data_IF_922059776640
#
_entry.id   IF_922059776640
#
_cell.length_a   1.000
_cell.length_b   1.000
_cell.length_c   1.000
_cell.angle_alpha   90.00
_cell.angle_beta   90.00
_cell.angle_gamma   90.00
#
_symmetry.space_group_name_H-M   'P 1'
#
loop_
_entity.id
_entity.type
_entity.pdbx_description
1 polymer ?
#
# COMPACT_ATOMS: atom_id res chain seq x y z
N UNK A 1 25.45 18.98 2.98
CA UNK A 1 26.74 18.37 3.26
C UNK A 1 26.89 17.90 4.34
N UNK A 2 26.77 18.46 5.72
CA UNK A 2 27.37 17.76 6.66
C UNK A 2 26.79 16.15 7.10
N UNK A 3 25.41 15.83 7.09
CA UNK A 3 25.01 14.22 6.99
C UNK A 3 25.87 13.60 6.01
N UNK A 4 26.60 14.02 5.11
CA UNK A 4 27.02 12.93 3.98
C UNK A 4 28.34 13.00 4.25
N UNK A 5 28.76 14.00 4.98
CA UNK A 5 30.26 13.81 5.47
C UNK A 5 29.96 12.59 7.19
N UNK A 6 29.44 12.77 7.92
CA UNK A 6 28.74 11.91 8.71
C UNK A 6 28.26 10.57 8.20
N UNK A 7 27.71 10.40 7.25
CA UNK A 7 27.68 9.46 6.69
C UNK A 7 29.17 8.78 6.38
N UNK A 8 30.03 9.19 5.47
CA UNK A 8 31.11 8.76 5.14
C UNK A 8 32.14 8.42 6.05
N UNK A 9 32.40 9.20 7.26
CA UNK A 9 32.78 8.78 8.40
C UNK A 9 32.43 7.56 9.18
N UNK A 10 31.46 7.56 9.40
CA UNK A 10 30.51 6.00 10.02
C UNK A 10 30.42 4.95 8.65
N UNK A 11 30.45 5.30 7.54
CA UNK A 11 30.79 4.20 6.73
C UNK A 11 32.47 3.34 6.37
N UNK A 12 32.75 4.18 6.55
CA UNK A 12 34.65 4.01 6.50
C UNK A 12 34.93 2.65 7.72
N UNK A 13 34.03 2.50 8.40
CA UNK A 13 34.56 1.29 9.70
C UNK A 13 33.93 -0.33 8.59
N UNK A 14 34.42 -0.92 8.76
CA UNK A 14 33.61 -2.73 8.25
C UNK A 14 32.77 -3.06 9.26
N UNK A 15 33.21 -2.60 10.54
CA UNK A 15 32.11 -2.73 11.46
C UNK A 15 30.95 -2.22 11.21
N UNK A 16 30.50 -1.05 10.69
CA UNK A 16 29.26 -0.62 9.82
C UNK A 16 28.50 -1.02 8.83
N UNK A 17 29.42 -1.45 8.19
CA UNK A 17 28.47 -2.81 6.95
C UNK A 17 27.69 -3.94 7.86
N UNK A 18 29.06 -4.60 8.17
CA UNK A 18 28.38 -5.66 8.44
C UNK A 18 27.33 -5.60 9.75
N UNK A 19 26.92 -4.27 10.75
CA UNK A 19 26.26 -4.19 11.27
C UNK A 19 25.39 -4.11 10.27
N UNK A 20 24.77 -3.07 9.40
CA UNK A 20 23.85 -2.89 8.66
C UNK A 20 23.49 -4.23 7.82
N UNK A 21 24.35 -5.12 7.27
CA UNK A 21 23.37 -6.45 7.23
C UNK A 21 23.36 -7.33 7.68
N UNK A 22 23.06 -7.33 9.34
CA UNK A 22 22.84 -7.73 10.27
C UNK A 22 21.21 -7.95 10.34
N UNK A 23 20.30 -9.03 10.24
CA UNK A 23 18.94 -9.15 10.51
C UNK A 23 18.56 -9.18 12.06
N UNK A 24 19.35 -8.75 13.17
CA UNK A 24 19.19 -8.58 14.21
C UNK A 24 18.71 -7.25 14.41
N UNK A 25 17.97 -6.61 13.61
CA UNK A 25 18.08 -5.13 13.66
C UNK A 25 17.28 -4.14 15.80
N UNK A 26 16.52 -5.55 15.88
CA UNK A 26 16.15 -5.21 17.39
C UNK A 26 17.33 -4.83 18.12
N UNK A 27 18.47 -5.23 18.58
CA UNK A 27 19.26 -4.68 18.93
C UNK A 27 20.11 -3.75 18.97
N UNK A 28 19.73 -2.88 17.53
CA UNK A 28 20.09 -1.86 17.01
C UNK A 28 19.44 -0.75 17.49
N UNK A 29 18.12 -0.97 17.03
CA UNK A 29 16.65 0.32 17.47
C UNK A 29 16.90 0.52 18.90
N UNK A 30 17.26 -0.54 20.06
CA UNK A 30 17.27 -0.50 21.66
C UNK A 30 18.90 -0.04 21.97
N UNK A 31 19.49 -0.24 20.69
CA UNK A 31 20.89 1.08 21.25
C UNK A 31 20.91 2.46 20.95
N UNK A 32 19.83 2.64 20.32
CA UNK A 32 19.71 3.93 19.52
C UNK A 32 19.12 5.07 20.41
N UNK A 33 20.19 5.92 21.28
CA UNK A 33 19.70 6.57 22.63
C UNK A 33 18.78 7.53 21.88
N UNK A 34 17.76 7.64 23.20
CA UNK A 34 16.36 9.10 22.66
C UNK A 34 15.30 8.27 21.38
N UNK A 35 15.47 7.15 20.85
CA UNK A 35 14.69 6.42 20.00
C UNK A 35 13.69 5.71 20.98
N UNK A 36 12.89 6.29 21.90
CA UNK A 36 12.20 5.56 22.80
C UNK A 36 10.62 5.84 22.17
N UNK A 37 9.83 5.70 20.68
CA UNK A 37 8.74 6.11 20.41
C UNK A 37 8.50 4.77 20.03
N UNK A 38 8.18 4.08 21.93
CA UNK A 38 7.09 2.56 21.71
C UNK A 38 6.00 2.67 21.79
N UNK A 39 5.30 3.78 20.92
CA UNK A 39 3.80 3.38 19.96
C UNK A 39 3.65 3.81 19.33
N UNK A 40 3.37 3.48 17.78
CA UNK A 40 2.84 4.01 16.33
C UNK A 40 1.82 4.43 16.20
N UNK A 41 1.85 5.69 16.52
CA UNK A 41 -0.51 6.30 15.58
C UNK A 41 -0.76 5.52 14.35
N UNK A 42 -2.15 5.13 13.84
CA UNK A 42 -2.65 4.35 12.82
C UNK A 42 -2.47 5.48 12.20
N UNK A 43 -2.69 6.61 12.51
CA UNK A 43 -2.24 7.84 11.52
C UNK A 43 -0.90 8.03 10.70
N UNK A 44 0.04 7.86 11.64
CA UNK A 44 1.64 7.75 10.86
C UNK A 44 1.94 6.90 10.37
N UNK A 45 1.31 5.26 10.79
CA UNK A 45 1.29 4.18 10.47
C UNK A 45 0.70 4.22 8.73
N UNK A 46 -0.21 4.93 8.47
CA UNK A 46 -0.54 5.46 7.53
C UNK A 46 0.19 6.21 6.78
N UNK A 47 0.84 7.03 7.06
CA UNK A 47 1.77 7.49 6.53
C UNK A 47 2.92 7.07 5.83
N UNK A 48 3.43 6.30 6.88
CA UNK A 48 4.52 5.32 6.40
C UNK A 48 4.05 4.69 5.15
N UNK A 49 2.77 3.92 5.52
CA UNK A 49 2.28 2.81 4.58
C UNK A 49 2.52 4.12 2.77
N UNK A 50 1.62 5.36 3.46
CA UNK A 50 1.89 5.96 2.00
C UNK A 50 3.04 6.05 0.69
N UNK A 51 4.30 6.00 1.78
CA UNK A 51 5.47 5.71 1.15
C UNK A 51 5.93 4.58 0.84
N UNK A 52 5.62 3.31 1.67
CA UNK A 52 5.75 2.33 0.88
C UNK A 52 5.43 1.61 0.12
N UNK A 53 3.58 2.34 0.06
CA UNK A 53 2.96 2.12 -1.56
C UNK A 53 3.90 2.78 -3.06
N UNK A 54 4.40 3.54 -2.93
CA UNK A 54 5.86 4.27 -3.37
C UNK A 54 6.68 2.95 -3.82
N UNK A 55 7.19 2.66 -3.10
CA UNK A 55 8.43 2.09 -2.98
C UNK A 55 7.70 0.64 -3.53
N UNK A 56 6.70 -0.21 -2.91
CA UNK A 56 6.12 -1.16 -3.63
C UNK A 56 5.84 -1.35 -4.94
N UNK A 57 5.29 0.08 -5.50
CA UNK A 57 4.37 -0.19 -6.75
C UNK A 57 6.19 -0.16 -8.08
N UNK A 58 7.09 0.88 -7.22
CA UNK A 58 8.29 0.67 -8.51
C UNK A 58 9.05 -0.89 -8.80
N UNK A 59 8.68 -1.68 -7.51
CA UNK A 59 8.39 -2.92 -7.82
C UNK A 59 7.47 -4.15 -8.50
N UNK A 60 6.31 -3.61 -8.84
CA UNK A 60 5.19 -4.15 -9.48
C UNK A 60 5.14 -3.65 -11.02
N UNK A 61 4.60 -4.46 -11.50
CA UNK A 61 4.15 -4.31 -13.04
C UNK A 61 2.74 -3.27 -13.12
N UNK A 62 2.60 -2.45 -12.04
CA UNK A 62 1.66 -1.21 -12.11
C UNK A 62 2.52 0.15 -12.33
N UNK A 63 1.18 0.65 -12.35
CA UNK A 63 1.68 2.40 -12.52
C UNK A 63 2.39 3.00 -10.92
N UNK A 64 3.06 3.99 -10.59
CA UNK A 64 3.95 3.90 -9.67
C UNK A 64 2.67 5.12 -8.73
N UNK A 65 1.59 5.28 -8.96
CA UNK A 65 0.44 5.44 -8.18
C UNK A 65 -0.64 4.51 -7.72
N UNK A 66 -0.20 2.92 -8.21
CA UNK A 66 -1.42 2.08 -8.31
C UNK A 66 -1.90 1.63 -6.65
N UNK A 67 -0.49 1.37 -5.73
CA UNK A 67 -1.25 0.97 -4.53
C UNK A 67 -1.35 2.18 -3.52
N UNK A 68 -1.49 3.79 -4.14
CA UNK A 68 -1.78 4.72 -3.75
C UNK A 68 -3.02 4.88 -4.19
N UNK A 69 -4.00 4.99 -5.15
CA UNK A 69 -4.85 4.73 -5.58
C UNK A 69 -5.91 3.69 -5.04
N UNK A 70 -5.33 2.43 -4.90
CA UNK A 70 -6.20 1.58 -4.22
C UNK A 70 -6.55 1.57 -2.48
N UNK A 71 -5.35 1.98 -1.77
CA UNK A 71 -5.60 2.42 -0.73
C UNK A 71 -6.68 3.37 -0.51
N UNK A 72 -6.41 4.82 -1.26
CA UNK A 72 -7.55 5.88 -0.90
C UNK A 72 -8.79 5.51 -1.37
N UNK A 73 -9.17 4.64 -2.49
CA UNK A 73 -10.62 3.87 -3.10
C UNK A 73 -10.62 2.80 -1.59
N UNK A 74 -10.10 2.12 -1.37
CA UNK A 74 -10.29 1.36 0.15
C UNK A 74 -11.04 2.15 0.96
N UNK A 75 -9.93 3.14 1.59
CA UNK A 75 -10.63 4.24 2.42
C UNK A 75 -12.00 4.79 2.59
N UNK A 76 -11.90 5.20 1.24
CA UNK A 76 -13.59 5.80 0.68
C UNK A 76 -14.80 5.01 0.91
N UNK A 77 -14.48 4.08 0.19
CA UNK A 77 -15.49 3.01 0.18
C UNK A 77 -15.90 2.26 1.24
N UNK A 78 -15.11 2.28 2.31
CA UNK A 78 -14.98 1.79 3.98
C UNK A 78 -16.32 2.75 4.51
N UNK A 79 -15.45 4.32 4.36
CA UNK A 79 -16.17 5.19 5.00
C UNK A 79 -18.34 5.20 4.42
N UNK A 80 -17.81 4.82 2.92
CA UNK A 80 -19.54 5.15 2.47
C UNK A 80 -20.48 3.89 2.27
N UNK A 81 -19.61 2.76 3.01
CA UNK A 81 -20.69 1.69 3.90
C UNK A 81 -21.47 2.01 5.39
N UNK A 82 -20.18 2.99 6.24
CA UNK A 82 -20.55 2.86 7.16
C UNK A 82 -19.33 2.51 8.36
N UNK A 83 -18.69 2.30 8.20
CA UNK A 83 -17.74 1.67 9.04
C UNK A 83 -16.95 2.50 9.55
N UNK A 84 -16.60 2.07 10.64
CA UNK A 84 -16.00 3.24 11.66
C UNK A 84 -14.86 3.39 11.53
N UNK A 85 -14.22 5.26 11.78
CA UNK A 85 -13.15 5.63 11.11
C UNK A 85 -11.88 4.87 11.65
N UNK A 86 -11.57 4.08 12.57
CA UNK A 86 -10.37 3.54 12.83
C UNK A 86 -10.56 2.35 12.00
N UNK A 87 -11.10 1.61 11.58
CA UNK A 87 -11.20 0.42 10.70
C UNK A 87 -10.96 0.66 9.36
N UNK A 88 -11.52 1.74 9.41
CA UNK A 88 -11.36 2.86 7.75
C UNK A 88 -9.99 2.97 7.52
N UNK A 89 -9.47 3.44 8.36
CA UNK A 89 -7.93 3.87 8.38
C UNK A 89 -7.29 2.69 7.76
N UNK A 90 -7.33 1.47 9.37
CA UNK A 90 -6.55 0.12 8.56
C UNK A 90 -7.20 -0.68 7.41
N UNK A 91 -8.41 -0.52 6.50
CA UNK A 91 -8.54 -0.79 5.30
C UNK A 91 -8.02 0.28 4.09
N UNK A 92 -7.78 1.45 4.67
CA UNK A 92 -6.92 2.32 3.85
C UNK A 92 -5.60 1.57 3.29
N UNK A 93 -5.25 1.32 4.70
CA UNK A 93 -3.82 0.80 4.98
C UNK A 93 -3.28 -0.49 4.04
N UNK A 94 -4.36 -1.30 4.23
CA UNK A 94 -4.26 -2.74 3.47
C UNK A 94 -4.81 -2.24 2.21
N UNK A 95 -4.94 -1.34 1.46
CA UNK A 95 -5.63 -1.03 0.07
C UNK A 95 -3.67 -0.81 -0.32
N UNK A 96 -3.04 0.40 0.61
CA UNK A 96 -1.74 0.80 0.49
C UNK A 96 -0.17 -0.01 0.45
N UNK A 97 -0.87 -0.96 1.22
CA UNK A 97 0.15 -2.19 1.25
C UNK A 97 -0.52 -3.82 0.58
N UNK A 98 -1.08 -3.70 0.13
CA UNK A 98 -2.10 -5.19 -0.55
C UNK A 98 -1.06 -5.86 -1.56
N UNK A 99 0.12 -4.97 -1.85
CA UNK A 99 0.93 -5.72 -3.22
C UNK A 99 2.13 -5.67 -2.45
N UNK A 100 2.75 -5.19 -1.16
CA UNK A 100 3.84 -5.79 -0.07
C UNK A 100 4.85 -6.75 -0.96
N UNK A 101 4.15 -8.18 -0.81
CA UNK A 101 4.84 -9.06 -1.99
C UNK A 101 5.96 -8.99 -2.99
N UNK A 102 5.38 -7.97 -3.51
CA UNK A 102 6.02 -7.64 -4.52
C UNK A 102 8.00 -6.95 -4.09
N UNK A 103 7.80 -6.96 -3.54
CA UNK A 103 9.42 -6.69 -3.35
C UNK A 103 9.88 -7.88 -2.57
N UNK A 104 9.48 -9.04 -2.67
CA UNK A 104 10.37 -9.83 -2.33
C UNK A 104 10.67 -10.65 -3.52
N UNK A 105 9.55 -10.75 -4.87
CA UNK A 105 9.50 -10.72 -5.73
C UNK A 105 10.34 -10.66 -6.92
N UNK A 106 11.33 -9.62 -6.57
CA UNK A 106 11.97 -8.45 -6.95
C UNK A 106 13.60 -8.92 -6.78
N UNK A 107 13.75 -9.77 -5.48
CA UNK A 107 14.89 -9.93 -4.80
C UNK A 107 15.53 -11.19 -5.51
N UNK A 108 14.18 -12.09 -5.89
CA UNK A 108 14.66 -13.63 -5.80
C UNK A 108 13.89 -14.22 -6.88
N UNK A 109 15.04 -14.57 -8.25
CA UNK A 109 13.41 -14.91 -9.01
C UNK A 109 13.12 -16.78 -8.91
N UNK A 110 11.69 -16.47 -8.98
CA UNK A 110 10.93 -17.90 -8.89
C UNK A 110 11.16 -19.00 -7.60
N UNK A 111 10.60 -18.71 -6.48
CA UNK A 111 10.16 -19.31 -5.62
C UNK A 111 8.78 -19.15 -5.31
N UNK A 112 7.88 -20.62 -6.02
CA UNK A 112 6.62 -20.19 -5.72
C UNK A 112 6.14 -20.30 -3.75
N UNK A 113 5.28 -19.05 -3.88
CA UNK A 113 5.04 -19.06 -2.48
C UNK A 113 5.60 -17.91 -1.65
N UNK A 114 6.25 -16.71 -1.67
CA UNK A 114 7.08 -15.79 -1.08
C UNK A 114 5.97 -15.17 -0.97
N UNK A 115 4.93 -14.80 -1.64
CA UNK A 115 4.19 -14.03 -1.22
C UNK A 115 3.33 -13.80 -0.10
N UNK A 116 3.23 -15.32 0.67
CA UNK A 116 2.28 -15.42 1.96
C UNK A 116 3.32 -15.37 3.07
N UNK A 117 4.89 -15.68 3.04
CA UNK A 117 5.55 -15.59 3.99
C UNK A 117 5.85 -13.91 4.09
N UNK A 118 5.88 -13.09 3.86
CA UNK A 118 6.20 -11.75 3.89
C UNK A 118 4.92 -11.19 4.80
N UNK A 119 3.53 -11.71 4.21
CA UNK A 119 2.20 -11.60 5.56
C UNK A 119 2.54 -12.18 6.52
N UNK A 120 2.86 -13.71 6.41
CA UNK A 120 3.53 -14.51 7.65
C UNK A 120 4.08 -13.99 8.90
N UNK A 121 5.18 -13.28 8.09
CA UNK A 121 6.23 -12.48 9.31
C UNK A 121 5.43 -11.29 9.84
N UNK A 122 4.56 -10.83 9.30
CA UNK A 122 3.79 -9.44 9.91
C UNK A 122 2.57 -9.69 10.69
N UNK A 123 2.36 -10.87 10.55
CA UNK A 123 0.80 -11.59 11.34
C UNK A 123 0.74 -11.47 12.96
N UNK A 124 2.07 -12.26 13.07
CA UNK A 124 2.45 -11.94 14.79
C UNK A 124 2.02 -10.47 15.21
N UNK A 125 2.58 -9.35 14.52
CA UNK A 125 2.38 -8.20 15.12
C UNK A 125 1.06 -7.95 15.06
N UNK A 126 0.52 -7.56 16.94
CA UNK A 126 -0.97 -7.35 17.11
C UNK A 126 -1.75 -6.47 16.19
N UNK A 127 -0.98 -5.12 16.21
CA UNK A 127 -1.52 -4.11 15.94
C UNK A 127 -1.68 -3.93 14.17
N UNK A 128 -1.51 -5.15 13.64
CA UNK A 128 -1.40 -4.99 11.97
C UNK A 128 -1.78 -6.23 11.57
N UNK A 129 -2.17 -7.00 12.43
CA UNK A 129 -2.84 -8.68 12.11
C UNK A 129 -3.74 -8.82 11.23
N UNK A 130 -4.71 -7.81 11.42
CA UNK A 130 -6.23 -7.57 10.87
C UNK A 130 -5.99 -7.62 9.42
N UNK A 131 -4.80 -6.63 9.39
CA UNK A 131 -4.57 -5.94 8.02
C UNK A 131 -3.47 -6.67 7.00
N UNK A 132 -2.39 -7.43 7.55
CA UNK A 132 -1.80 -8.51 6.96
C UNK A 132 -2.87 -9.98 6.69
N UNK A 133 -3.81 -10.29 7.38
CA UNK A 133 -4.50 -11.07 7.32
C UNK A 133 -5.50 -10.94 6.18
N UNK A 134 -6.35 -9.84 5.99
CA UNK A 134 -6.99 -9.19 4.92
C UNK A 134 -6.07 -8.86 3.52
N UNK A 135 -5.28 -8.90 3.60
CA UNK A 135 -3.84 -8.95 2.51
C UNK A 135 -3.78 -10.14 2.05
N UNK A 136 -3.51 -10.98 2.44
CA UNK A 136 -3.37 -12.40 1.89
C UNK A 136 -4.76 -13.30 1.78
N UNK A 137 -5.71 -13.06 2.53
CA UNK A 137 -7.08 -13.20 1.87
C UNK A 137 -7.60 -12.42 0.23
N UNK A 138 -7.52 -11.30 0.35
CA UNK A 138 -7.53 -10.58 -1.18
C UNK A 138 -6.75 -11.36 -2.59
N UNK A 139 -5.79 -12.13 -2.17
CA UNK A 139 -5.37 -12.80 -3.64
C UNK A 139 -5.37 -14.30 -3.15
N UNK A 140 -6.07 -14.86 -2.33
CA UNK A 140 -6.96 -16.24 -2.58
C UNK A 140 -7.88 -16.24 -3.78
N UNK A 141 -7.62 -17.26 -4.33
CA UNK A 141 -8.82 -17.47 -5.37
C UNK A 141 -9.64 -18.31 -4.95
N UNK A 142 -10.28 -18.42 -3.96
CA UNK A 142 -11.38 -19.53 -3.60
C UNK A 142 -12.64 -18.36 -3.84
N UNK A 143 -13.25 -18.75 -5.21
CA UNK A 143 -14.89 -18.24 -5.39
C UNK A 143 -16.01 -18.91 -4.18
N UNK A 144 -15.66 -19.65 -3.65
CA UNK A 144 -16.56 -19.79 -2.44
C UNK A 144 -16.73 -19.79 -0.82
N UNK A 145 -16.06 -18.66 -0.40
CA UNK A 145 -15.84 -17.47 0.67
C UNK A 145 -16.73 -17.13 0.50
N UNK A 146 -17.21 -16.44 1.54
CA UNK A 146 -17.80 -15.18 1.80
C UNK A 146 -16.68 -14.12 2.73
N UNK A 147 -16.17 -13.17 1.60
CA UNK A 147 -15.26 -12.26 2.52
C UNK A 147 -15.55 -11.76 3.46
N UNK A 148 -14.61 -11.03 4.25
CA UNK A 148 -15.60 -10.20 4.91
C UNK A 148 -15.56 -8.99 4.29
N UNK A 149 -16.32 -7.83 4.81
CA UNK A 149 -15.98 -6.42 4.04
C UNK A 149 -15.28 -6.10 3.77
N UNK A 150 -14.17 -5.48 4.72
CA UNK A 150 -12.70 -5.05 4.56
C UNK A 150 -11.87 -5.77 3.41
N UNK A 151 -12.03 -7.07 3.29
CA UNK A 151 -11.30 -7.83 1.97
C UNK A 151 -12.35 -7.53 0.70
N UNK A 152 -13.60 -7.51 0.63
CA UNK A 152 -14.31 -7.21 -0.51
C UNK A 152 -14.23 -5.63 -0.98
N UNK A 153 -13.86 -4.71 0.12
CA UNK A 153 -13.54 -3.78 -0.20
C UNK A 153 -12.30 -3.10 -1.21
N UNK A 154 -11.09 -4.11 -0.39
CA UNK A 154 -9.79 -3.73 -1.13
C UNK A 154 -9.87 -4.62 -2.59
N UNK A 155 -10.32 -6.00 -2.91
CA UNK A 155 -10.65 -6.39 -4.16
C UNK A 155 -11.65 -5.24 -4.94
N UNK A 156 -12.60 -4.82 -4.12
CA UNK A 156 -12.98 -4.35 -5.40
C UNK A 156 -12.05 -2.57 -5.79
N UNK A 157 -11.22 -2.53 -4.50
CA UNK A 157 -10.28 -1.49 -4.74
C UNK A 157 -9.36 -1.22 -6.12
N UNK A 158 -8.69 -2.64 -5.83
CA UNK A 158 -7.80 -3.14 -7.12
C UNK A 158 -8.58 -3.38 -8.16
N UNK A 159 -9.52 -3.81 -8.20
CA UNK A 159 -10.23 -3.87 -9.66
C UNK A 159 -10.57 -2.30 -10.34
N UNK A 160 -10.86 -1.40 -9.61
CA UNK A 160 -11.15 -0.11 -9.66
C UNK A 160 -10.41 0.74 -10.23
N UNK A 161 -8.99 0.50 -9.37
CA UNK A 161 -7.51 1.07 -9.70
C UNK A 161 -7.40 1.06 -11.50
N UNK A 162 -7.77 -0.35 -11.80
CA UNK A 162 -7.20 -0.92 -13.13
C UNK A 162 -7.95 -0.48 -13.80
N UNK A 163 -9.75 -0.32 -13.58
CA UNK A 163 -10.28 0.15 -15.02
C UNK A 163 -10.39 1.82 -15.41
N UNK A 164 -9.96 2.71 -14.17
CA UNK A 164 -9.71 4.08 -14.06
C UNK A 164 -8.22 4.13 -14.96
N UNK A 165 -7.48 3.25 -14.95
CA UNK A 165 -6.68 3.59 -15.95
C UNK A 165 -6.90 4.15 -17.41
N UNK A 166 -6.53 5.27 -17.64
CA UNK A 166 -6.52 6.10 -18.82
C UNK A 166 -8.20 6.73 -19.28
N UNK A 167 -9.33 6.62 -17.72
CA UNK A 167 -10.29 7.03 -17.98
C UNK A 167 -10.15 8.59 -17.61
N UNK A 168 -11.07 9.30 -18.16
CA UNK A 168 -11.07 11.08 -18.29
C UNK A 168 -12.36 11.23 -17.98
N UNK A 169 -13.46 10.43 -17.87
CA UNK A 169 -14.84 11.15 -17.92
C UNK A 169 -15.66 10.51 -17.21
N UNK A 170 -16.32 10.64 -16.30
CA UNK A 170 -17.17 9.79 -15.45
C UNK A 170 -17.77 9.40 -15.95
N UNK A 171 -18.30 9.21 -17.42
CA UNK A 171 -19.26 8.75 -18.11
C UNK A 171 -18.92 7.30 -18.66
N UNK A 172 -17.79 7.33 -19.11
CA UNK A 172 -17.06 6.43 -19.39
C UNK A 172 -16.29 5.23 -18.22
N UNK A 173 -15.95 5.90 -17.30
CA UNK A 173 -16.36 4.96 -15.68
C UNK A 173 -17.41 4.50 -15.10
N UNK A 174 -18.34 4.80 -15.85
CA UNK A 174 -20.37 4.01 -15.57
C UNK A 174 -20.15 3.44 -16.01
N UNK A 175 -19.56 3.35 -17.70
CA UNK A 175 -19.65 2.37 -18.62
C UNK A 175 -19.06 1.09 -18.54
N UNK A 176 -17.25 1.17 -17.68
CA UNK A 176 -16.77 0.25 -17.82
C UNK A 176 -17.13 -0.97 -16.42
N UNK A 177 -17.73 -0.09 -15.55
CA UNK A 177 -18.13 -0.75 -14.35
C UNK A 177 -19.45 -1.13 -14.92
N UNK A 178 -20.42 -0.93 -15.51
CA UNK A 178 -21.24 -1.71 -15.66
C UNK A 178 -21.67 -3.08 -16.59
N UNK A 179 -20.43 -3.10 -17.76
CA UNK A 179 -19.88 -4.22 -18.09
C UNK A 179 -19.48 -5.21 -17.55
N UNK A 180 -18.67 -4.98 -16.14
CA UNK A 180 -18.20 -5.81 -15.59
C UNK A 180 -18.38 -6.01 -14.47
N UNK A 181 -18.87 -7.40 -14.08
CA UNK A 181 -19.90 -7.82 -13.13
C UNK A 181 -18.80 -8.27 -11.88
N UNK A 182 -17.51 -7.89 -11.76
CA UNK A 182 -16.43 -8.06 -10.46
C UNK A 182 -16.90 -7.35 -8.87
N UNK A 183 -17.70 -6.54 -8.79
CA UNK A 183 -17.91 -5.78 -7.90
C UNK A 183 -18.96 -6.71 -6.75
N UNK A 184 -18.98 -6.94 -5.98
CA UNK A 184 -20.20 -7.41 -4.72
C UNK A 184 -20.94 -6.59 -4.67
N UNK A 185 -22.17 -6.67 -4.85
CA UNK A 185 -23.91 -5.79 -5.36
C UNK A 185 -24.02 -5.01 -3.95
N UNK A 186 -23.49 -5.22 -3.22
CA UNK A 186 -23.27 -4.26 -1.97
C UNK A 186 -22.75 -3.34 -2.36
N UNK A 187 -21.35 -2.88 -3.24
CA UNK A 187 -20.65 -1.74 -3.21
C UNK A 187 -20.63 -1.25 -4.58
N UNK A 188 -21.34 -1.55 -5.68
CA UNK A 188 -21.80 -1.98 -7.31
C UNK A 188 -23.11 -0.29 -6.97
N UNK A 189 -24.10 -0.47 -5.88
CA UNK A 189 -24.47 1.02 -5.72
C UNK A 189 -23.90 2.24 -5.09
N UNK A 190 -22.59 2.17 -4.57
CA UNK A 190 -22.04 2.88 -3.85
C UNK A 190 -21.19 3.56 -5.16
N UNK A 191 -20.31 2.44 -5.69
CA UNK A 191 -19.50 2.96 -7.13
C UNK A 191 -20.28 3.69 -7.87
N UNK A 192 -21.48 3.11 -8.41
CA UNK A 192 -22.10 4.19 -9.25
C UNK A 192 -22.52 5.37 -8.87
N UNK A 193 -22.82 5.54 -7.98
CA UNK A 193 -23.38 6.65 -6.78
C UNK A 193 -22.41 7.81 -6.99
N UNK A 194 -20.86 7.05 -6.59
CA UNK A 194 -19.97 7.89 -6.47
C UNK A 194 -18.72 8.06 -7.00
N UNK A 195 -19.69 7.47 -8.26
CA UNK A 195 -18.43 8.01 -9.75
C UNK A 195 -17.29 9.14 -9.74
N UNK A 196 -18.21 9.71 -9.71
CA UNK A 196 -16.92 11.19 -9.97
C UNK A 196 -15.89 11.63 -9.09
N UNK A 197 -15.89 11.35 -7.41
CA UNK A 197 -15.27 11.30 -6.51
C UNK A 197 -14.44 9.87 -6.46
N UNK A 198 -14.68 9.35 -6.77
CA UNK A 198 -13.65 7.90 -7.45
C UNK A 198 -12.62 8.53 -8.21
N UNK A 199 -13.22 9.05 -9.41
CA UNK A 199 -12.38 9.69 -10.43
C UNK A 199 -11.80 10.61 -10.00
N UNK A 200 -11.83 11.57 -9.11
CA UNK A 200 -11.31 12.61 -8.58
C UNK A 200 -10.28 11.56 -7.65
N UNK A 201 -10.59 10.89 -7.08
CA UNK A 201 -9.61 10.05 -6.12
C UNK A 201 -8.28 9.60 -6.84
N UNK A 202 -8.67 9.07 -7.86
CA UNK A 202 -7.55 8.71 -9.02
C UNK A 202 -7.06 9.89 -9.51
N UNK A 203 -7.70 10.74 -10.08
CA UNK A 203 -6.97 11.57 -10.52
C UNK A 203 -5.79 12.63 -9.88
N UNK A 204 -5.98 12.91 -8.57
CA UNK A 204 -5.22 14.15 -7.99
C UNK A 204 -4.09 12.75 -7.48
N UNK A 205 -4.42 11.58 -7.11
CA UNK A 205 -3.30 10.62 -6.62
C UNK A 205 -2.34 10.34 -7.98
N UNK A 206 -2.61 10.42 -8.94
CA UNK A 206 -1.88 10.47 -10.35
C UNK A 206 -0.79 11.77 -10.01
N UNK A 207 -1.22 12.62 -9.88
CA UNK A 207 -1.37 13.97 -10.32
C UNK A 207 0.39 14.10 -8.95
N UNK A 208 -0.33 14.05 -7.84
CA UNK A 208 0.81 13.78 -6.68
C UNK A 208 2.10 12.46 -6.73
N UNK A 209 1.73 11.55 -7.42
CA UNK A 209 3.04 10.52 -7.59
C UNK A 209 3.59 11.29 -8.61
N UNK A 210 3.08 11.85 -9.30
CA UNK A 210 3.96 12.73 -10.82
C UNK A 210 5.24 13.77 -10.21
N UNK A 211 4.44 14.58 -9.30
CA UNK A 211 5.03 15.69 -8.61
C UNK A 211 6.13 15.11 -7.64
N UNK A 212 5.70 13.90 -6.95
CA UNK A 212 7.24 13.45 -6.38
C UNK A 212 7.92 13.12 -7.34
N UNK A 213 7.62 12.13 -8.71
CA UNK A 213 8.84 11.33 -9.56
C UNK A 213 9.24 12.66 -9.91
N UNK A 214 8.71 13.84 -10.06
CA UNK A 214 9.17 14.84 -11.02
C UNK A 214 10.59 15.16 -9.87
N UNK A 215 9.42 15.61 -8.61
CA UNK A 215 10.78 15.87 -7.35
C UNK A 215 12.08 15.09 -7.02
N UNK A 216 11.73 13.82 -7.37
CA UNK A 216 13.23 12.86 -6.96
C UNK A 216 13.81 13.29 -8.47
N UNK A 217 13.80 12.89 -9.35
CA UNK A 217 14.35 13.42 -10.55
C UNK A 217 15.32 14.50 -11.09
N UNK A 218 14.43 15.89 -10.47
CA UNK A 218 15.33 17.19 -9.85
C UNK A 218 16.45 16.69 -9.19
N UNK A 219 16.53 16.41 -7.97
CA UNK A 219 17.08 15.97 -6.59
C UNK A 219 18.64 14.86 -7.92
N UNK A 220 18.12 14.42 -8.15
CA UNK A 220 19.32 13.05 -8.87
C UNK A 220 19.80 13.86 -9.85
N UNK A 221 19.51 15.30 -10.34
CA UNK A 221 20.45 15.84 -11.45
C UNK A 221 21.39 16.73 -10.93
N UNK A 222 20.95 17.46 -9.69
CA UNK A 222 21.74 18.12 -8.95
C UNK A 222 22.77 17.48 -7.88
#
# INVERSE_FOLDING_TARGET
>A
PDYIHAFQRVASRDHFWLRIQSTEFDDYIKEIPRIHNDTLSLHNFRDIAGMLAFIIDGFSQHGVQHSLVVGRISGYLAREMGIPPVQCLKIEIGGLLHNLPSLALCATPAQTDEGKAVWDELYPIEAIRDIAGWCQLQKSVDAKSAYPPEVTIIKASIWLASLLQGVTLSSEFKARVGETAEIAPALAGIVQQHSAILLQIFHESVKERRALVQRINQLTLS
#
